data_IF_088463837766
#
_entry.id   IF_088463837766
#
_cell.length_a   1.000
_cell.length_b   1.000
_cell.length_c   1.000
_cell.angle_alpha   90.00
_cell.angle_beta   90.00
_cell.angle_gamma   90.00
#
_symmetry.space_group_name_H-M   'P 1'
#
loop_
_entity.id
_entity.type
_entity.pdbx_description
1 polymer ?
#
# COMPACT_ATOMS: atom_id res chain seq x y z
N UNK A 1 17.53 -14.66 8.36
CA UNK A 1 18.03 -13.64 8.15
C UNK A 1 18.47 -12.53 9.03
N UNK A 2 17.06 -12.41 9.54
CA UNK A 2 17.33 -11.09 10.84
C UNK A 2 18.42 -11.24 11.76
N UNK A 3 18.51 -12.45 12.09
CA UNK A 3 19.81 -12.52 12.65
C UNK A 3 21.52 -12.95 12.14
N UNK A 4 21.41 -12.82 10.89
CA UNK A 4 22.50 -12.55 10.09
C UNK A 4 23.08 -11.52 9.97
N UNK A 5 21.96 -10.49 9.83
CA UNK A 5 22.10 -8.99 9.81
C UNK A 5 22.78 -8.34 11.01
N UNK A 6 21.96 -8.75 11.95
CA UNK A 6 22.58 -8.24 13.75
C UNK A 6 23.55 -8.73 13.96
N UNK A 7 24.22 -9.94 13.76
CA UNK A 7 25.11 -10.65 14.10
C UNK A 7 26.61 -10.33 13.16
N UNK A 8 26.54 -9.47 12.01
CA UNK A 8 27.13 -8.84 10.98
C UNK A 8 27.79 -7.62 11.73
N UNK A 9 26.16 -6.84 11.83
CA UNK A 9 26.01 -5.51 12.23
C UNK A 9 26.88 -4.63 13.37
N UNK A 10 26.54 -6.02 14.45
CA UNK A 10 26.72 -6.03 15.50
C UNK A 10 25.89 -4.30 16.52
N UNK A 11 24.56 -4.75 16.53
CA UNK A 11 22.87 -3.96 16.17
C UNK A 11 22.10 -4.48 16.52
N UNK A 12 21.01 -4.32 17.06
CA UNK A 12 19.40 -4.87 17.22
C UNK A 12 19.19 -3.94 16.03
N UNK A 13 18.08 -4.25 15.71
CA UNK A 13 16.86 -3.71 14.43
C UNK A 13 15.77 -3.26 15.28
N UNK A 14 15.52 -1.94 14.59
CA UNK A 14 14.28 -1.43 15.30
C UNK A 14 13.54 -1.80 14.21
N UNK A 15 12.35 -2.12 14.73
CA UNK A 15 11.03 -2.42 14.12
C UNK A 15 9.98 -1.11 13.97
N UNK A 16 9.96 -0.55 13.01
CA UNK A 16 8.85 1.15 12.77
C UNK A 16 7.90 0.21 11.55
N UNK A 17 7.08 0.72 12.05
CA UNK A 17 6.00 0.83 11.26
C UNK A 17 5.73 2.18 10.29
N UNK A 18 5.48 2.72 9.36
CA UNK A 18 5.57 3.94 8.75
C UNK A 18 4.04 4.15 8.88
N UNK A 19 3.05 3.43 9.12
CA UNK A 19 1.89 3.96 9.34
C UNK A 19 1.72 4.81 10.38
N UNK A 20 2.51 5.29 11.54
CA UNK A 20 2.55 5.99 12.32
C UNK A 20 2.81 7.95 11.86
N UNK A 21 3.66 7.71 10.72
CA UNK A 21 3.71 9.29 9.63
C UNK A 21 3.13 8.90 8.57
N UNK A 22 2.53 7.96 7.93
CA UNK A 22 1.97 7.71 6.65
C UNK A 22 1.01 6.83 6.51
N UNK A 23 -0.22 7.42 5.59
CA UNK A 23 -1.28 6.57 5.22
C UNK A 23 -0.91 4.60 4.54
N UNK A 24 -0.19 4.13 5.06
CA UNK A 24 0.77 2.75 4.88
C UNK A 24 0.85 1.86 6.02
N UNK A 25 0.22 1.02 5.94
CA UNK A 25 1.02 0.16 6.44
C UNK A 25 2.11 -0.60 6.24
N UNK A 26 3.72 -0.20 6.53
CA UNK A 26 4.76 -0.81 5.89
C UNK A 26 5.60 -1.14 7.58
N UNK A 27 5.49 -2.29 7.76
CA UNK A 27 6.87 -2.78 8.81
C UNK A 27 7.92 -2.86 7.93
N UNK A 28 8.88 -2.36 8.51
CA UNK A 28 10.61 -2.45 8.77
C UNK A 28 11.23 -2.90 9.49
N UNK A 29 12.41 -2.98 9.75
CA UNK A 29 13.38 -3.74 10.30
C UNK A 29 14.37 -2.62 9.85
N UNK A 30 15.59 -1.75 10.68
CA UNK A 30 16.16 -0.50 10.57
C UNK A 30 17.12 -0.88 11.67
N UNK A 31 18.43 -1.33 11.58
CA UNK A 31 19.36 -1.38 11.67
C UNK A 31 20.46 -0.20 11.65
N UNK A 32 20.83 0.42 12.10
CA UNK A 32 21.70 1.76 13.02
C UNK A 32 22.15 1.38 14.65
N UNK A 33 23.32 2.14 14.25
CA UNK A 33 23.90 2.54 15.57
C UNK A 33 24.18 4.53 16.05
N UNK A 34 22.62 4.41 15.74
CA UNK A 34 22.16 5.99 16.34
C UNK A 34 21.50 5.62 17.52
N UNK A 35 21.78 6.20 18.30
CA UNK A 35 21.74 5.85 19.87
C UNK A 35 20.03 6.46 20.63
N UNK A 36 19.40 5.94 20.72
CA UNK A 36 18.20 6.71 21.80
C UNK A 36 17.40 6.49 20.34
N UNK A 37 17.33 5.51 19.04
CA UNK A 37 16.24 6.04 18.25
C UNK A 37 14.36 5.51 18.96
N UNK A 38 13.72 6.13 19.08
CA UNK A 38 12.20 6.00 19.58
C UNK A 38 11.38 5.45 18.09
N UNK A 39 10.01 5.36 18.71
CA UNK A 39 9.18 4.66 17.32
C UNK A 39 8.21 6.65 17.32
N UNK A 40 8.53 6.80 16.42
CA UNK A 40 8.10 7.95 15.69
C UNK A 40 6.83 8.49 15.89
N UNK A 41 5.81 9.69 16.75
CA UNK A 41 4.86 9.87 16.94
C UNK A 41 3.93 9.26 15.67
N UNK A 42 2.60 9.28 16.63
CA UNK A 42 1.20 8.66 15.46
C UNK A 42 0.52 9.83 14.94
N UNK A 43 0.64 10.53 13.21
CA UNK A 43 0.56 11.40 12.90
C UNK A 43 -0.99 11.07 12.68
N UNK A 44 -1.91 10.02 12.67
CA UNK A 44 -2.96 9.63 12.36
C UNK A 44 -3.44 10.47 11.01
N UNK A 45 -2.61 10.15 10.05
CA UNK A 45 -2.60 10.03 9.06
C UNK A 45 -3.55 8.91 7.93
N UNK A 46 -4.88 8.47 8.03
CA UNK A 46 -5.97 8.19 7.34
C UNK A 46 -5.17 7.78 5.65
N UNK A 47 -6.14 6.80 5.50
CA UNK A 47 -6.32 6.48 3.42
C UNK A 47 -6.71 7.78 2.47
N UNK A 48 -7.54 7.94 3.01
CA UNK A 48 -8.57 8.87 2.27
C UNK A 48 -8.10 10.81 2.48
N UNK A 49 -7.01 10.36 3.97
CA UNK A 49 -6.28 12.15 3.51
C UNK A 49 -4.95 12.20 2.82
N UNK A 50 -4.94 11.00 1.66
CA UNK A 50 -3.83 11.08 0.74
C UNK A 50 -4.11 10.89 -0.84
N UNK A 51 -5.57 10.89 -0.44
CA UNK A 51 -6.04 10.22 -1.82
C UNK A 51 -6.38 11.74 -2.96
N UNK A 52 -6.37 11.70 -4.08
CA UNK A 52 -6.79 12.69 -5.07
C UNK A 52 -8.49 12.55 -5.19
N UNK A 53 -8.85 13.76 -5.48
CA UNK A 53 -10.30 13.87 -5.48
C UNK A 53 -10.70 13.50 -7.45
N UNK A 54 -10.49 12.42 -7.59
CA UNK A 54 -10.65 11.47 -9.03
C UNK A 54 -12.15 10.98 -8.86
N UNK A 55 -12.87 11.38 -9.78
CA UNK A 55 -14.19 10.77 -9.66
C UNK A 55 -13.94 9.06 -10.67
N UNK A 56 -14.74 8.16 -10.15
CA UNK A 56 -15.13 6.88 -11.04
C UNK A 56 -16.12 7.02 -11.97
N UNK A 57 -15.65 6.69 -13.16
CA UNK A 57 -16.68 6.52 -14.01
C UNK A 57 -17.52 5.29 -14.44
N UNK A 58 -18.44 5.09 -13.21
CA UNK A 58 -19.00 4.13 -12.51
C UNK A 58 -20.70 4.19 -11.97
N UNK A 59 -21.90 3.82 -12.39
CA UNK A 59 -23.10 4.12 -11.34
C UNK A 59 -22.72 3.58 -9.85
N UNK A 60 -21.97 2.74 -9.62
CA UNK A 60 -21.71 2.19 -8.26
C UNK A 60 -21.01 3.40 -7.31
N UNK A 61 -20.30 3.83 -8.29
CA UNK A 61 -19.43 5.15 -7.50
C UNK A 61 -20.46 6.41 -6.79
N UNK A 62 -20.79 6.19 -5.40
CA UNK A 62 -21.04 7.71 -5.23
C UNK A 62 -20.78 8.67 -4.54
N UNK A 63 -20.27 9.86 -5.06
CA UNK A 63 -19.36 10.69 -4.25
C UNK A 63 -19.57 11.03 -3.04
N UNK A 64 -18.61 10.96 -2.78
CA UNK A 64 -18.48 11.22 -0.92
C UNK A 64 -18.89 10.28 -0.44
N UNK A 65 -18.22 9.08 -0.87
CA UNK A 65 -18.25 7.76 -0.31
C UNK A 65 -16.36 7.33 -0.12
N UNK A 66 -16.07 7.00 1.24
CA UNK A 66 -15.10 6.79 1.74
C UNK A 66 -14.37 5.54 0.85
N UNK A 67 -13.28 5.64 -0.02
CA UNK A 67 -12.29 4.18 -0.50
C UNK A 67 -12.04 3.42 0.14
N UNK A 68 -12.37 2.48 -0.43
CA UNK A 68 -11.50 1.39 0.85
C UNK A 68 -10.83 0.78 -0.35
N UNK A 69 -9.45 0.35 0.62
CA UNK A 69 -8.48 -0.72 -0.34
C UNK A 69 -8.46 -2.37 -0.95
N UNK A 70 -8.35 -2.41 -2.07
CA UNK A 70 -8.88 -3.67 -2.45
C UNK A 70 -7.20 -4.13 -3.45
N UNK A 71 -7.30 -5.08 -3.65
CA UNK A 71 -6.19 -6.48 -4.16
C UNK A 71 -7.33 -7.03 -5.62
N UNK A 72 -6.30 -7.51 -6.43
CA UNK A 72 -7.05 -7.93 -7.74
C UNK A 72 -6.45 -9.14 -7.84
N UNK A 73 -7.17 -10.29 -7.62
CA UNK A 73 -6.40 -11.82 -7.16
C UNK A 73 -7.06 -12.26 -8.31
N UNK A 74 -5.78 -13.86 -8.63
CA UNK A 74 -6.66 -14.62 -9.65
C UNK A 74 -6.77 -15.52 -8.44
N UNK A 75 -8.51 -16.18 -8.65
CA UNK A 75 -8.93 -17.37 -8.63
C UNK A 75 -9.93 -18.05 -9.20
N UNK A 76 -9.90 -19.88 -8.76
CA UNK A 76 -10.97 -19.91 -9.83
C UNK A 76 -11.84 -20.69 -8.77
N UNK A 77 -13.02 -19.76 -9.51
CA UNK A 77 -14.49 -19.62 -9.18
C UNK A 77 -15.36 -20.81 -10.26
N UNK A 78 -16.06 -21.80 -9.42
CA UNK A 78 -17.26 -22.56 -10.08
C UNK A 78 -18.27 -21.85 -10.63
N UNK A 79 -19.12 -22.72 -11.26
CA UNK A 79 -20.47 -22.08 -11.44
C UNK A 79 -21.50 -21.64 -10.74
N UNK A 80 -21.45 -22.03 -9.94
CA UNK A 80 -22.03 -21.90 -8.38
C UNK A 80 -21.33 -20.74 -7.57
N UNK A 81 -20.33 -19.90 -8.21
CA UNK A 81 -19.59 -18.62 -7.64
C UNK A 81 -18.61 -18.72 -6.34
N UNK A 82 -18.43 -20.52 -5.98
CA UNK A 82 -17.85 -21.09 -4.90
C UNK A 82 -16.13 -20.86 -5.20
N UNK A 83 -15.44 -20.85 -4.61
CA UNK A 83 -14.24 -21.08 -4.64
C UNK A 83 -13.53 -22.12 -4.41
N UNK A 84 -12.71 -22.37 -5.53
CA UNK A 84 -12.04 -24.17 -5.93
C UNK A 84 -10.66 -23.72 -6.20
N UNK A 85 -9.84 -23.00 -5.48
CA UNK A 85 -8.07 -22.84 -6.15
C UNK A 85 -7.14 -23.85 -6.47
N UNK A 86 -7.90 -25.34 -5.84
CA UNK A 86 -7.40 -26.25 -6.18
C UNK A 86 -7.77 -27.30 -7.39
N UNK A 87 -8.79 -26.95 -7.87
CA UNK A 87 -9.73 -27.44 -9.20
C UNK A 87 -9.13 -26.88 -10.29
N UNK A 88 -8.16 -27.65 -10.86
CA UNK A 88 -7.62 -26.94 -12.10
C UNK A 88 -7.98 -26.97 -13.57
N UNK A 89 -8.68 -27.57 -14.00
CA UNK A 89 -9.83 -27.48 -14.77
C UNK A 89 -10.78 -26.16 -15.12
N UNK A 90 -10.56 -25.39 -14.01
CA UNK A 90 -11.70 -24.23 -13.51
C UNK A 90 -10.58 -23.16 -14.13
N UNK A 91 -11.13 -22.16 -15.17
CA UNK A 91 -9.94 -20.99 -15.55
C UNK A 91 -10.11 -20.24 -14.25
N UNK A 92 -9.02 -19.70 -14.35
CA UNK A 92 -8.81 -18.52 -13.16
C UNK A 92 -9.01 -17.23 -13.65
N UNK A 93 -10.02 -16.87 -13.15
CA UNK A 93 -10.85 -15.56 -13.45
C UNK A 93 -10.54 -14.11 -12.29
N UNK A 94 -9.80 -12.95 -12.51
CA UNK A 94 -9.59 -12.37 -11.78
C UNK A 94 -11.09 -11.57 -10.34
N UNK A 95 -10.69 -11.76 -9.62
CA UNK A 95 -11.84 -10.76 -8.30
C UNK A 95 -11.25 -9.65 -7.92
N UNK A 96 -11.65 -8.91 -7.47
CA UNK A 96 -11.74 -7.53 -6.74
C UNK A 96 -12.21 -8.36 -5.28
N UNK A 97 -11.05 -8.05 -4.57
CA UNK A 97 -11.53 -8.39 -3.04
C UNK A 97 -10.78 -7.55 -2.22
N UNK A 98 -12.08 -6.85 -1.39
CA UNK A 98 -12.38 -5.34 -0.64
C UNK A 98 -12.11 -6.56 0.97
N UNK A 99 -10.63 -6.86 1.59
CA UNK A 99 -10.73 -6.89 2.71
C UNK A 99 -10.96 -6.32 4.39
N UNK A 100 -11.25 -6.57 4.91
CA UNK A 100 -12.39 -5.81 6.04
C UNK A 100 -10.87 -5.60 6.69
N UNK A 101 -10.68 -4.48 6.93
CA UNK A 101 -9.06 -4.05 7.78
C UNK A 101 -9.96 -3.38 8.78
N UNK A 102 -8.92 -3.28 9.96
CA UNK A 102 -9.03 -2.35 11.28
C UNK A 102 -8.65 -1.36 11.33
N UNK A 103 -7.91 -0.78 10.36
CA UNK A 103 -7.42 0.47 9.88
C UNK A 103 -7.83 1.38 9.03
N UNK A 104 -7.67 2.63 8.49
CA UNK A 104 -7.95 2.90 7.12
C UNK A 104 -6.65 3.27 6.70
N UNK A 105 -5.36 2.32 6.88
CA UNK A 105 -4.55 2.48 6.24
C UNK A 105 -4.68 1.69 5.08
N UNK A 106 -3.52 2.21 4.23
CA UNK A 106 -3.45 1.20 2.70
C UNK A 106 -2.78 -0.12 3.20
N UNK A 107 -2.45 -0.65 1.91
CA UNK A 107 -1.29 -1.93 2.15
C UNK A 107 -0.04 -1.58 2.00
N UNK A 108 1.07 -2.07 2.25
CA UNK A 108 2.11 -1.79 1.80
C UNK A 108 2.39 -2.15 0.29
N UNK A 109 3.14 -0.73 0.05
CA UNK A 109 2.90 -0.67 -1.37
C UNK A 109 4.09 -2.01 -2.05
N UNK A 110 3.48 -2.02 -3.11
CA UNK A 110 4.78 -2.87 -4.16
C UNK A 110 4.88 -2.97 -5.22
N UNK A 111 5.81 -3.28 -6.02
CA UNK A 111 5.78 -3.51 -7.63
C UNK A 111 4.79 -3.96 -8.21
N UNK A 112 3.68 -4.67 -7.83
CA UNK A 112 2.41 -4.89 -8.25
C UNK A 112 1.15 -3.95 -8.41
N UNK A 113 1.37 -3.47 -9.19
CA UNK A 113 -0.25 -2.51 -9.33
C UNK A 113 -1.56 -2.87 -8.60
N UNK A 114 -1.36 -4.54 -8.64
CA UNK A 114 -2.90 -4.89 -8.48
C UNK A 114 -2.86 -5.65 -7.06
N UNK A 115 -2.35 -5.65 -6.55
CA UNK A 115 -1.85 -5.60 -5.00
C UNK A 115 -2.66 -4.29 -4.00
N UNK A 116 -2.48 -3.28 -4.96
CA UNK A 116 -3.02 -2.19 -4.01
C UNK A 116 -4.27 -1.29 -4.87
N UNK A 117 -5.29 -1.69 -5.28
CA UNK A 117 -6.59 -0.60 -5.53
C UNK A 117 -7.45 0.26 -4.48
N UNK A 118 -7.92 1.25 -5.38
CA UNK A 118 -8.95 1.68 -4.62
C UNK A 118 -10.58 1.23 -5.12
N UNK A 119 -11.85 1.16 -4.15
CA UNK A 119 -12.93 0.85 -4.84
C UNK A 119 -13.69 1.41 -3.64
N UNK A 120 -14.93 1.84 -4.31
CA UNK A 120 -16.14 1.95 -3.74
C UNK A 120 -17.13 1.53 -2.82
N UNK A 121 -16.62 -0.06 -3.21
CA UNK A 121 -17.11 -1.58 -3.13
C UNK A 121 -17.03 -1.59 -1.61
N UNK A 122 -18.44 -2.45 -0.72
CA UNK A 122 -17.73 -2.88 0.75
C UNK A 122 -17.18 -4.05 0.84
N UNK A 123 -16.50 -3.99 1.61
CA UNK A 123 -15.78 -5.74 2.20
C UNK A 123 -16.55 -6.70 1.52
N UNK A 124 -15.86 -7.90 0.93
CA UNK A 124 -16.07 -8.71 0.42
C UNK A 124 -15.43 -9.28 -0.98
N UNK A 125 -15.76 -10.07 -1.61
CA UNK A 125 -15.20 -10.37 -2.80
C UNK A 125 -16.19 -9.92 -3.91
N UNK A 126 -16.04 -9.41 -4.95
CA UNK A 126 -16.20 -9.03 -6.10
C UNK A 126 -15.70 -9.68 -7.37
N UNK A 127 -16.67 -10.29 -8.28
CA UNK A 127 -16.54 -10.86 -9.30
C UNK A 127 -17.54 -10.53 -10.24
N UNK A 128 -17.01 -10.34 -11.65
CA UNK A 128 -18.25 -9.55 -13.01
C UNK A 128 -18.92 -10.76 -12.98
N UNK A 129 -20.15 -10.38 -13.93
CA UNK A 129 -21.36 -11.15 -14.13
C UNK A 129 -21.19 -12.34 -14.81
N UNK A 130 -19.33 -12.39 -15.24
CA UNK A 130 -19.48 -13.36 -16.23
C UNK A 130 -17.96 -14.18 -15.38
N UNK A 131 -17.72 -13.89 -14.54
CA UNK A 131 -16.88 -14.37 -13.54
C UNK A 131 -15.41 -14.06 -14.32
N UNK A 132 -15.51 -13.11 -15.24
CA UNK A 132 -14.40 -12.61 -16.03
C UNK A 132 -13.77 -10.96 -15.23
N UNK A 133 -12.15 -10.60 -14.57
CA UNK A 133 -12.11 -9.22 -14.44
C UNK A 133 -12.39 -8.52 -16.12
N UNK A 134 -13.07 -7.22 -15.88
CA UNK A 134 -13.36 -6.82 -16.76
C UNK A 134 -12.88 -5.30 -16.52
N UNK A 135 -12.27 -4.45 -16.28
CA UNK A 135 -11.81 -3.24 -15.91
C UNK A 135 -13.01 -2.15 -15.70
N UNK A 136 -13.70 -2.21 -16.52
CA UNK A 136 -14.55 -1.48 -16.95
C UNK A 136 -16.33 -1.84 -16.02
N UNK A 137 -16.22 -3.18 -15.02
CA UNK A 137 -17.25 -3.12 -14.63
C UNK A 137 -17.41 -3.31 -12.96
N UNK A 138 -16.15 -3.50 -12.80
CA UNK A 138 -15.88 -3.43 -11.10
C UNK A 138 -15.55 -1.89 -11.18
N UNK A 139 -15.88 -1.06 -9.78
CA UNK A 139 -15.33 -0.07 -9.76
C UNK A 139 -14.31 -0.24 -8.96
N UNK A 140 -13.21 -0.24 -9.73
CA UNK A 140 -11.72 0.06 -8.65
C UNK A 140 -11.21 1.16 -9.57
N UNK A 141 -9.77 1.76 -8.94
CA UNK A 141 -9.02 2.53 -9.65
C UNK A 141 -7.82 1.85 -8.98
N UNK A 142 -6.75 2.38 -9.87
CA UNK A 142 -5.18 2.34 -8.81
C UNK A 142 -4.83 3.30 -8.47
N UNK A 143 -3.97 3.12 -7.54
CA UNK A 143 -3.45 4.75 -6.94
C UNK A 143 -2.74 5.41 -7.91
N UNK A 144 -2.53 6.95 -8.04
CA UNK A 144 -1.64 7.72 -9.11
C UNK A 144 -0.25 7.87 -8.07
N UNK A 145 0.09 8.41 -9.41
CA UNK A 145 1.87 8.36 -8.56
C UNK A 145 1.98 9.73 -7.83
N UNK A 146 1.22 10.57 -7.85
CA UNK A 146 0.92 11.70 -6.47
C UNK A 146 0.58 11.12 -5.05
N UNK A 147 -0.56 9.79 -5.17
CA UNK A 147 -0.88 9.38 -4.44
C UNK A 147 0.63 8.13 -3.39
N UNK A 148 1.28 7.82 -4.78
CA UNK A 148 2.42 6.80 -4.42
C UNK A 148 3.63 7.68 -3.55
N UNK A 149 3.61 8.99 -4.11
CA UNK A 149 4.35 10.03 -3.23
C UNK A 149 4.02 9.98 -2.07
N UNK A 150 3.13 10.28 -1.69
CA UNK A 150 2.35 10.81 -0.01
C UNK A 150 2.46 9.38 0.83
N UNK A 151 1.99 8.31 0.36
CA UNK A 151 2.58 7.27 0.98
C UNK A 151 3.63 7.28 1.00
N UNK A 152 4.80 7.72 0.91
CA UNK A 152 6.17 7.27 1.23
C UNK A 152 6.55 8.60 1.58
N UNK A 153 5.70 9.73 1.99
CA UNK A 153 5.94 10.83 2.90
C UNK A 153 7.06 11.27 1.70
N UNK A 154 6.73 11.39 0.33
CA UNK A 154 7.81 12.48 -0.65
C UNK A 154 6.61 13.72 -0.73
N UNK A 155 7.56 14.75 -0.70
CA UNK A 155 6.80 15.87 -1.80
C UNK A 155 5.88 15.85 -2.77
N UNK A 156 4.61 16.22 -3.03
CA UNK A 156 3.76 15.96 -4.45
C UNK A 156 4.92 17.01 -5.82
N UNK A 157 4.76 15.78 -6.75
CA UNK A 157 5.29 15.89 -7.84
C UNK A 157 6.75 15.65 -7.83
N UNK A 158 7.63 15.16 -6.90
CA UNK A 158 9.05 14.82 -6.33
C UNK A 158 9.37 13.80 -7.71
N UNK A 159 8.38 12.86 -8.24
CA UNK A 159 8.86 11.80 -9.57
C UNK A 159 8.83 12.63 -10.46
N UNK A 160 8.35 13.89 -11.11
CA UNK A 160 7.83 14.39 -12.20
C UNK A 160 8.93 14.14 -13.01
N UNK A 161 9.82 14.35 -13.00
CA UNK A 161 10.94 13.91 -14.12
C UNK A 161 11.49 12.46 -14.67
N UNK A 162 10.26 11.69 -14.22
CA UNK A 162 10.87 10.46 -14.20
C UNK A 162 8.88 9.67 -15.46
N UNK A 163 8.88 8.75 -15.99
CA UNK A 163 8.21 7.89 -16.34
C UNK A 163 7.17 7.44 -15.66
N UNK A 164 5.99 7.51 -14.90
CA UNK A 164 5.20 7.18 -14.36
C UNK A 164 5.42 5.78 -13.82
N UNK A 165 5.77 4.58 -14.69
CA UNK A 165 5.81 2.68 -14.45
C UNK A 165 7.16 3.34 -13.37
N UNK A 166 8.16 4.08 -13.95
CA UNK A 166 9.42 4.02 -13.28
C UNK A 166 9.43 4.32 -12.03
N UNK A 167 8.46 5.62 -11.74
CA UNK A 167 8.29 6.29 -11.03
C UNK A 167 7.53 5.46 -9.29
N UNK A 168 6.42 4.84 -10.02
CA UNK A 168 5.75 4.51 -8.91
C UNK A 168 7.03 2.71 -8.51
N UNK A 169 7.53 2.46 -9.63
CA UNK A 169 8.40 1.37 -8.99
C UNK A 169 9.61 1.49 -8.29
N UNK A 170 10.06 2.45 -8.42
CA UNK A 170 11.41 3.51 -7.43
C UNK A 170 10.80 3.80 -6.06
N UNK A 171 9.50 4.51 -6.01
CA UNK A 171 8.62 5.00 -5.12
C UNK A 171 8.68 3.44 -4.16
N UNK A 172 7.51 2.60 -4.91
CA UNK A 172 7.48 1.15 -4.17
C UNK A 172 8.49 0.33 -3.26
N UNK A 173 9.74 0.68 -4.23
CA UNK A 173 11.12 0.03 -3.35
C UNK A 173 12.18 0.95 -2.63
N UNK A 174 11.48 2.19 -2.41
CA UNK A 174 11.78 3.47 -1.42
C UNK A 174 11.29 2.68 0.25
N UNK A 175 12.24 3.70 0.57
CA UNK A 175 11.36 3.87 2.08
C UNK A 175 10.76 4.85 2.50
N UNK A 176 9.76 4.61 3.55
CA UNK A 176 8.89 5.97 3.45
C UNK A 176 9.97 7.50 4.18
N UNK A 177 9.97 8.14 3.91
CA UNK A 177 10.77 9.52 3.89
C UNK A 177 11.23 9.80 5.82
N UNK A 178 9.95 10.04 6.06
CA UNK A 178 9.66 10.44 7.37
C UNK A 178 10.45 9.87 8.32
N UNK A 179 10.23 8.07 7.96
CA UNK A 179 10.70 7.27 9.05
C UNK A 179 12.36 7.71 8.97
N UNK A 180 12.57 7.88 7.76
CA UNK A 180 14.08 7.81 7.74
C UNK A 180 14.65 9.32 8.35
N UNK A 181 13.74 10.37 8.40
CA UNK A 181 14.22 11.31 8.47
C UNK A 181 14.12 11.65 10.35
N UNK A 182 13.02 10.80 10.95
CA UNK A 182 12.89 10.51 12.45
C UNK A 182 14.13 9.53 13.07
N UNK A 183 14.56 8.81 12.11
CA UNK A 183 15.74 8.03 12.49
C UNK A 183 17.08 9.18 12.54
N UNK A 184 17.10 9.58 11.66
CA UNK A 184 18.37 10.66 11.37
C UNK A 184 18.26 11.63 12.56
N UNK A 185 16.59 12.04 12.93
CA UNK A 185 16.76 13.47 13.53
C UNK A 185 17.46 12.68 15.18
N UNK A 186 17.84 11.61 15.34
CA UNK A 186 18.63 11.42 16.96
C UNK A 186 20.18 11.56 16.61
N UNK A 187 20.53 11.72 15.47
CA UNK A 187 21.99 11.63 15.62
C UNK A 187 22.14 12.89 16.39
N UNK A 188 23.48 12.76 17.45
CA UNK A 188 23.79 13.93 18.23
C UNK A 188 24.07 14.88 17.69
N UNK A 189 23.84 15.95 17.43
CA UNK A 189 24.41 17.21 17.00
C UNK A 189 26.19 17.89 17.97
N UNK A 190 27.11 17.52 17.80
CA UNK A 190 28.19 18.22 18.21
C UNK A 190 27.90 19.32 17.82
N UNK A 191 27.87 20.53 19.09
CA UNK A 191 28.09 21.79 18.85
C UNK A 191 29.84 21.74 18.92
N UNK A 192 30.46 22.54 18.05
CA UNK A 192 31.60 22.29 17.56
C UNK A 192 32.48 24.01 17.73
#
# INVERSE_FOLDING_TARGET
>A
MKQIFTDTLGVEPILINSSLVSAQNRNRLYWTNIPNVTQPEDRHIGLNDILEDISFEHPAAVRGRPLNKATIVGRRINEHGHREDYNHDIKIVQCLEVRKSNTDKSNCLTTVEKDNVLTPLPFGRHVDAFGMYCGNRLPFRFYTRLEYERLQTLPDGYTNAANETKAKKAIGNGWTVDVIAHILSHIPIHDS
#
